data_IF_179719146849
#
_entry.id   IF_179719146849
#
_cell.length_a   1.000
_cell.length_b   1.000
_cell.length_c   1.000
_cell.angle_alpha   90.00
_cell.angle_beta   90.00
_cell.angle_gamma   90.00
#
_symmetry.space_group_name_H-M   'P 1'
#
loop_
_entity.id
_entity.type
_entity.pdbx_description
1 polymer ?
#
# COMPACT_ATOMS: atom_id res chain seq x y z
N UNK A 1 2.99 7.72 -21.75
CA UNK A 1 3.35 7.36 -19.88
C UNK A 1 2.92 6.21 -19.58
N UNK A 2 1.86 5.33 -19.80
CA UNK A 2 1.56 4.07 -19.31
C UNK A 2 1.96 3.01 -19.03
N UNK A 3 3.30 2.87 -20.18
CA UNK A 3 3.91 1.26 -20.49
C UNK A 3 5.22 1.17 -19.53
N UNK A 4 5.11 2.20 -18.78
CA UNK A 4 6.60 2.22 -17.62
C UNK A 4 6.48 1.11 -16.08
N UNK A 5 4.91 1.49 -16.07
CA UNK A 5 4.64 0.09 -14.82
C UNK A 5 4.84 -1.34 -15.46
N UNK A 6 3.81 -1.85 -16.40
CA UNK A 6 3.95 -2.91 -16.85
C UNK A 6 5.82 -4.08 -16.83
N UNK A 7 6.82 -3.30 -16.93
CA UNK A 7 7.93 -3.02 -16.77
C UNK A 7 8.90 -2.89 -15.55
N UNK A 8 8.24 -2.42 -14.61
CA UNK A 8 8.43 -2.18 -13.29
C UNK A 8 8.83 -2.92 -12.73
N UNK A 9 10.01 -3.07 -12.16
CA UNK A 9 10.86 -4.06 -10.95
C UNK A 9 10.20 -3.87 -9.71
N UNK A 10 8.88 -4.54 -9.31
CA UNK A 10 8.04 -4.26 -8.21
C UNK A 10 8.95 -5.28 -7.20
N UNK A 11 9.28 -6.32 -7.86
CA UNK A 11 10.10 -7.30 -6.59
C UNK A 11 11.28 -6.36 -5.82
N UNK A 12 12.10 -5.87 -6.38
CA UNK A 12 13.44 -4.94 -6.11
C UNK A 12 13.04 -3.74 -5.47
N UNK A 13 11.31 -3.12 -5.98
CA UNK A 13 11.17 -2.19 -4.94
C UNK A 13 10.50 -2.82 -3.48
N UNK A 14 10.10 -3.84 -3.49
CA UNK A 14 9.47 -4.34 -2.43
C UNK A 14 10.53 -4.89 -1.40
N UNK A 15 11.31 -4.94 -2.00
CA UNK A 15 12.97 -5.78 -1.39
C UNK A 15 13.27 -4.80 -0.16
N UNK A 16 13.12 -3.23 -1.10
CA UNK A 16 13.99 -2.36 -0.44
C UNK A 16 13.05 -1.43 0.63
N UNK A 17 12.10 -1.95 1.25
CA UNK A 17 11.01 -1.87 2.14
C UNK A 17 11.58 -2.38 3.01
N UNK A 18 12.10 -1.42 4.24
CA UNK A 18 12.80 -2.45 5.83
C UNK A 18 11.34 -2.34 6.61
N UNK A 19 10.52 -3.78 6.31
CA UNK A 19 9.54 -3.76 6.96
C UNK A 19 9.73 -5.34 8.40
N UNK A 20 10.83 -5.70 8.11
CA UNK A 20 10.79 -6.63 9.10
C UNK A 20 11.26 -6.33 10.31
N UNK A 21 11.37 -6.97 11.76
CA UNK A 21 11.07 -7.27 12.97
C UNK A 21 12.71 -7.05 13.21
N UNK A 22 13.51 -7.42 12.36
CA UNK A 22 14.86 -7.23 12.17
C UNK A 22 16.02 -6.22 13.01
N UNK A 23 17.04 -6.48 13.65
CA UNK A 23 17.77 -5.47 13.83
C UNK A 23 18.19 -4.19 12.77
N UNK A 24 18.31 -5.20 11.43
CA UNK A 24 19.17 -4.55 10.29
C UNK A 24 18.13 -3.35 9.74
N UNK A 25 16.54 -4.25 10.05
CA UNK A 25 15.32 -3.55 8.74
C UNK A 25 15.10 -2.57 9.81
N UNK A 26 15.31 -2.47 10.97
CA UNK A 26 15.06 -1.14 12.52
C UNK A 26 16.02 -0.21 11.79
N UNK A 27 17.40 -0.37 11.56
CA UNK A 27 18.27 0.64 11.40
C UNK A 27 18.33 1.49 10.03
N UNK A 28 17.78 0.42 9.25
CA UNK A 28 17.17 1.60 7.71
C UNK A 28 15.90 2.42 8.07
N UNK A 29 14.90 1.69 8.53
CA UNK A 29 14.06 2.27 9.27
C UNK A 29 14.37 3.57 9.55
N UNK A 30 15.19 3.57 10.64
CA UNK A 30 15.21 4.99 11.53
C UNK A 30 16.26 5.93 10.25
N UNK A 31 17.02 5.01 9.42
CA UNK A 31 17.67 6.30 8.50
C UNK A 31 16.61 6.70 7.63
N UNK A 32 14.99 5.69 7.07
CA UNK A 32 14.83 6.56 6.10
C UNK A 32 13.81 7.33 6.84
N UNK A 33 13.11 7.03 8.36
CA UNK A 33 12.69 8.45 8.56
C UNK A 33 13.08 9.21 9.00
N UNK A 34 14.26 9.31 8.91
CA UNK A 34 14.69 11.04 8.97
C UNK A 34 15.33 11.41 8.10
N UNK A 35 14.99 10.92 6.95
CA UNK A 35 14.73 11.26 5.73
C UNK A 35 13.75 12.22 5.09
N UNK A 36 12.51 11.39 6.03
CA UNK A 36 11.35 11.67 5.23
C UNK A 36 10.94 12.70 6.63
N UNK A 37 10.78 12.38 7.62
CA UNK A 37 10.41 13.68 8.85
C UNK A 37 11.59 14.81 8.80
N UNK A 38 11.52 15.27 7.82
CA UNK A 38 12.48 16.82 7.66
C UNK A 38 12.80 18.05 8.17
N UNK A 39 11.56 18.08 8.88
CA UNK A 39 11.83 19.13 10.21
C UNK A 39 11.46 18.79 11.60
N UNK A 40 12.11 17.16 11.70
CA UNK A 40 12.48 16.72 12.48
C UNK A 40 11.51 17.45 14.01
N UNK A 41 10.23 17.14 14.02
CA UNK A 41 8.94 16.96 14.44
C UNK A 41 8.26 15.75 15.32
N UNK A 42 8.82 14.67 14.63
CA UNK A 42 8.73 13.19 15.36
C UNK A 42 7.43 12.67 15.58
N UNK A 43 6.94 13.32 13.35
CA UNK A 43 5.90 13.12 13.07
C UNK A 43 5.74 13.60 11.60
N UNK A 44 5.20 12.17 10.83
CA UNK A 44 5.40 12.34 9.57
C UNK A 44 4.21 12.80 8.84
N UNK A 45 4.07 13.85 7.86
CA UNK A 45 3.12 14.04 7.55
C UNK A 45 2.63 13.22 6.70
N UNK A 46 1.37 13.70 5.56
CA UNK A 46 1.41 13.02 4.07
C UNK A 46 2.02 13.60 3.13
N UNK A 47 2.56 14.78 3.23
CA UNK A 47 3.62 15.93 2.10
C UNK A 47 4.55 15.21 2.23
N UNK A 48 5.15 15.37 3.64
CA UNK A 48 6.69 14.78 3.79
C UNK A 48 6.78 13.11 3.68
N UNK A 49 5.41 12.53 3.86
CA UNK A 49 5.21 10.93 3.30
C UNK A 49 5.31 10.83 1.74
N UNK A 50 4.91 11.52 1.26
CA UNK A 50 4.86 11.66 -0.34
C UNK A 50 5.98 12.25 -1.21
N UNK A 51 6.57 13.12 -0.41
CA UNK A 51 7.87 13.70 -1.05
C UNK A 51 9.19 12.64 -0.92
N UNK A 52 9.60 12.14 0.47
CA UNK A 52 10.10 11.22 0.83
C UNK A 52 10.46 10.09 0.38
N UNK A 53 8.68 9.26 -0.46
CA UNK A 53 9.07 7.87 -0.85
C UNK A 53 9.70 8.33 -2.33
N UNK A 54 8.89 9.32 -2.73
CA UNK A 54 9.90 10.23 -4.13
C UNK A 54 11.09 9.95 -4.19
N UNK A 55 11.64 10.48 -3.22
CA UNK A 55 13.35 11.32 -3.20
C UNK A 55 14.18 10.09 -2.77
N UNK A 56 13.43 9.29 -1.81
CA UNK A 56 14.58 7.64 -0.96
C UNK A 56 14.13 6.92 -2.01
N UNK A 57 12.85 6.42 -2.43
CA UNK A 57 12.54 4.61 -3.44
C UNK A 57 12.97 5.16 -4.74
N UNK A 58 13.04 6.72 -5.07
CA UNK A 58 13.76 6.61 -6.56
C UNK A 58 12.25 6.27 -7.53
N UNK A 59 10.89 6.65 -7.12
CA UNK A 59 10.05 5.67 -7.65
C UNK A 59 9.87 7.21 -9.15
N UNK A 60 10.07 6.59 -10.33
CA UNK A 60 9.33 7.24 -11.16
C UNK A 60 7.82 7.78 -11.58
N UNK A 61 7.40 8.52 -11.68
CA UNK A 61 5.97 8.90 -12.16
C UNK A 61 4.54 9.01 -11.08
N UNK A 62 5.35 8.97 -9.76
CA UNK A 62 4.46 8.70 -8.40
C UNK A 62 3.11 9.22 -8.64
N UNK A 63 3.04 9.88 -9.59
CA UNK A 63 1.56 10.97 -9.74
C UNK A 63 0.07 9.60 -9.98
N UNK A 64 0.86 8.71 -10.36
CA UNK A 64 -0.16 7.27 -10.63
C UNK A 64 -0.11 6.67 -9.69
N UNK A 65 0.82 6.56 -8.57
CA UNK A 65 0.78 5.82 -7.46
C UNK A 65 0.26 6.49 -6.33
N UNK A 66 -0.33 7.88 -6.38
CA UNK A 66 -0.65 8.84 -5.50
C UNK A 66 -1.76 8.24 -4.73
N UNK A 67 -2.73 7.36 -4.94
CA UNK A 67 -3.66 6.63 -4.30
C UNK A 67 -3.27 5.67 -3.47
N UNK A 68 -2.20 4.52 -4.22
CA UNK A 68 -1.35 3.83 -2.90
C UNK A 68 -0.32 4.61 -1.88
N UNK A 69 -0.41 5.49 -1.90
CA UNK A 69 0.38 6.41 -0.89
C UNK A 69 -0.31 6.80 0.22
N UNK A 70 -1.82 7.40 -0.47
CA UNK A 70 -3.17 7.50 0.47
C UNK A 70 -3.57 6.84 1.20
N UNK A 71 -3.69 5.79 0.81
CA UNK A 71 -4.31 4.32 1.17
C UNK A 71 -3.29 3.87 2.13
N UNK A 72 -2.38 3.78 2.35
CA UNK A 72 -1.32 3.20 2.82
C UNK A 72 -1.36 4.29 4.09
N UNK A 73 -1.02 5.19 4.00
CA UNK A 73 -1.20 6.35 4.71
C UNK A 73 -2.16 6.94 5.71
N UNK A 74 -2.98 6.56 5.27
CA UNK A 74 -4.54 6.33 5.43
C UNK A 74 -5.08 5.58 6.59
N UNK A 75 -4.69 3.88 6.68
CA UNK A 75 -4.52 2.93 6.88
C UNK A 75 -3.84 2.94 8.00
N UNK A 76 -2.50 3.82 8.37
CA UNK A 76 -1.56 3.16 9.40
C UNK A 76 -1.68 4.15 10.40
N UNK A 77 -2.18 6.00 9.98
CA UNK A 77 -2.06 6.91 10.88
C UNK A 77 -3.03 6.78 12.25
N UNK A 78 -4.10 5.65 12.36
CA UNK A 78 -5.42 5.40 13.11
C UNK A 78 -4.74 3.92 13.89
N UNK A 79 -3.66 3.90 13.88
CA UNK A 79 -3.43 2.65 14.66
C UNK A 79 -3.33 2.57 16.12
N UNK A 80 -2.55 3.82 16.79
CA UNK A 80 -2.04 3.85 18.03
C UNK A 80 -3.61 4.92 18.35
N UNK A 81 -4.37 4.07 19.29
CA UNK A 81 -5.12 4.68 20.45
C UNK A 81 -4.47 5.53 20.98
N UNK A 82 -5.42 6.91 21.63
CA UNK A 82 -5.67 8.01 22.75
C UNK A 82 -4.31 8.97 21.84
N UNK A 83 -3.82 8.68 21.04
CA UNK A 83 -3.00 10.18 19.85
C UNK A 83 -3.55 11.71 20.43
N UNK A 84 -2.88 12.68 20.35
CA UNK A 84 -3.39 13.75 20.64
C UNK A 84 -4.29 14.18 19.71
N UNK A 85 -5.21 15.15 19.68
CA UNK A 85 -5.60 15.97 18.79
C UNK A 85 -4.90 16.15 17.70
N UNK A 86 -4.05 16.65 18.11
CA UNK A 86 -3.00 17.34 16.88
C UNK A 86 -2.26 15.73 16.04
N UNK A 87 -1.63 15.26 16.78
CA UNK A 87 -1.53 13.94 16.40
C UNK A 87 -2.00 13.03 15.49
N UNK A 88 -3.36 13.17 15.49
CA UNK A 88 -4.32 12.09 14.80
C UNK A 88 -4.04 12.01 13.08
N UNK A 89 -3.77 13.01 12.41
CA UNK A 89 -3.61 13.20 11.06
C UNK A 89 -2.28 12.89 10.68
N UNK A 90 -0.78 12.63 11.50
CA UNK A 90 0.01 12.26 11.43
C UNK A 90 0.38 10.97 11.63
N UNK A 91 2.01 10.16 10.96
CA UNK A 91 2.38 9.17 11.86
C UNK A 91 3.24 9.28 12.57
N UNK A 92 3.53 8.54 13.40
CA UNK A 92 4.33 8.74 14.49
C UNK A 92 5.41 7.30 14.37
N UNK A 93 6.69 7.44 15.23
CA UNK A 93 7.36 6.56 15.13
C UNK A 93 7.08 5.10 15.18
N UNK A 94 6.36 4.69 15.66
CA UNK A 94 5.92 3.11 16.21
C UNK A 94 4.80 3.14 14.99
N UNK A 95 4.14 3.43 14.67
CA UNK A 95 2.92 3.27 13.19
C UNK A 95 3.80 3.63 11.60
N UNK A 96 5.04 3.80 11.94
CA UNK A 96 6.24 4.12 10.78
C UNK A 96 6.61 2.48 9.68
N UNK A 97 6.76 1.64 10.51
CA UNK A 97 6.63 0.09 9.79
C UNK A 97 5.49 -0.25 9.10
N UNK A 98 4.67 0.01 10.57
CA UNK A 98 3.29 -0.54 9.91
C UNK A 98 2.52 0.78 8.46
N UNK A 99 3.18 1.92 8.30
CA UNK A 99 2.68 2.35 7.23
C UNK A 99 3.51 2.06 6.00
N UNK A 100 4.90 1.15 6.28
CA UNK A 100 5.91 0.62 5.64
C UNK A 100 5.32 -0.55 4.56
N UNK A 101 4.51 -1.22 5.94
CA UNK A 101 3.75 -2.46 5.11
C UNK A 101 2.58 -2.88 4.54
N UNK A 102 1.58 -1.53 4.90
CA UNK A 102 0.95 -1.05 3.78
C UNK A 102 1.38 -0.50 2.90
N UNK A 103 2.06 0.12 2.86
CA UNK A 103 2.71 1.02 1.52
C UNK A 103 2.90 -0.95 0.72
N UNK A 104 3.53 -1.40 0.96
CA UNK A 104 4.41 -2.61 0.53
C UNK A 104 2.56 -3.69 -0.28
N UNK A 105 2.53 -3.61 0.83
CA UNK A 105 0.48 -4.05 0.67
C UNK A 105 -0.26 -3.36 -0.66
N UNK A 106 -0.27 -2.22 -0.38
CA UNK A 106 -0.66 -1.50 -2.05
C UNK A 106 -0.10 -1.18 -2.67
N UNK A 107 1.12 -1.28 -2.94
CA UNK A 107 1.71 -1.72 -4.01
C UNK A 107 1.91 -3.28 -4.95
N UNK A 108 1.81 -3.96 -4.35
CA UNK A 108 1.11 -5.11 -4.55
C UNK A 108 -0.14 -5.52 -4.99
N UNK A 109 -0.43 -4.61 -4.58
CA UNK A 109 -2.61 -4.27 -5.40
C UNK A 109 -2.45 -3.79 -6.80
N UNK A 110 -1.69 -2.77 -6.60
CA UNK A 110 -1.71 -2.17 -7.68
C UNK A 110 -0.89 -2.66 -8.54
N UNK A 111 0.19 -3.78 -8.52
CA UNK A 111 0.72 -4.17 -9.61
C UNK A 111 -0.31 -5.57 -10.13
N UNK A 112 -1.09 -5.95 -9.19
CA UNK A 112 -2.06 -7.05 -9.37
C UNK A 112 -3.69 -6.14 -10.65
N UNK A 113 -3.44 -4.95 -10.18
CA UNK A 113 -4.64 -3.78 -11.10
C UNK A 113 -4.08 -3.65 -12.35
N UNK A 114 -2.50 -3.42 -12.14
CA UNK A 114 -2.42 -3.19 -14.04
C UNK A 114 -2.08 -4.52 -15.11
N UNK A 115 -1.98 -5.41 -13.93
CA UNK A 115 -2.03 -6.82 -14.73
C UNK A 115 -2.96 -7.33 -15.82
N UNK A 116 -4.55 -7.20 -15.03
CA UNK A 116 -5.47 -7.27 -15.18
C UNK A 116 -6.61 -6.10 -16.24
N UNK A 117 -5.78 -4.33 -15.83
CA UNK A 117 -6.14 -3.69 -16.90
C UNK A 117 -4.76 -3.56 -17.93
N UNK A 118 -5.36 -4.52 -19.12
CA UNK A 118 -4.83 -4.74 -20.57
C UNK A 118 -4.87 -3.55 -21.28
N UNK A 119 -5.99 -2.37 -20.97
CA UNK A 119 -6.05 -1.47 -21.28
C UNK A 119 -5.31 0.00 -21.48
N UNK A 120 -4.60 0.28 -20.28
CA UNK A 120 -4.07 0.62 -19.22
C UNK A 120 -4.86 2.43 -19.34
N UNK A 121 -6.42 2.51 -18.58
CA UNK A 121 -6.90 3.25 -18.74
C UNK A 121 -7.51 3.54 -17.27
N UNK A 122 -6.89 2.72 -16.26
CA UNK A 122 -6.91 2.61 -14.57
C UNK A 122 -8.20 2.35 -14.26
N UNK A 123 -9.00 1.60 -15.36
CA UNK A 123 -10.16 1.09 -14.58
C UNK A 123 -10.06 -0.84 -14.95
N UNK A 124 -10.72 -1.33 -14.71
CA UNK A 124 -10.97 -3.02 -14.82
C UNK A 124 -12.64 -2.78 -15.82
N UNK A 125 -12.84 -3.44 -16.98
CA UNK A 125 -13.72 -3.26 -17.60
C UNK A 125 -14.14 -4.79 -17.39
N UNK A 126 -15.80 -5.53 -17.66
CA UNK A 126 -16.00 -6.74 -17.72
C UNK A 126 -15.02 -7.73 -18.57
N UNK A 127 -14.89 -7.14 -19.57
CA UNK A 127 -14.32 -8.42 -20.53
C UNK A 127 -12.89 -8.16 -19.64
N UNK A 128 -12.34 -7.54 -19.49
CA UNK A 128 -10.71 -7.56 -18.75
C UNK A 128 -10.81 -8.48 -17.69
N UNK A 129 -11.71 -8.13 -16.62
CA UNK A 129 -12.07 -8.92 -15.67
C UNK A 129 -12.54 -10.00 -15.76
N UNK A 130 -13.05 -11.13 -16.66
CA UNK A 130 -13.37 -12.02 -17.75
C UNK A 130 -12.51 -12.82 -17.98
N UNK A 131 -11.20 -12.44 -18.76
CA UNK A 131 -9.83 -12.36 -19.15
C UNK A 131 -8.84 -13.23 -18.05
N UNK A 132 -8.78 -12.27 -16.65
CA UNK A 132 -8.35 -12.24 -15.87
C UNK A 132 -8.73 -13.52 -14.82
N UNK A 133 -9.89 -13.92 -14.99
CA UNK A 133 -9.98 -14.85 -14.21
C UNK A 133 -9.29 -16.57 -13.82
N UNK A 134 -8.34 -16.89 -14.98
CA UNK A 134 -7.72 -17.62 -14.78
C UNK A 134 -6.33 -17.41 -13.64
N UNK A 135 -6.06 -16.23 -14.06
CA UNK A 135 -4.96 -15.16 -13.04
C UNK A 135 -5.28 -15.11 -11.42
N UNK A 136 -6.75 -14.56 -11.15
CA UNK A 136 -7.33 -14.59 -10.09
C UNK A 136 -7.56 -15.76 -9.40
N UNK A 137 -7.79 -17.15 -10.09
CA UNK A 137 -7.39 -18.17 -9.60
C UNK A 137 -6.15 -18.41 -9.00
N UNK A 138 -5.58 -18.40 -9.87
CA UNK A 138 -3.90 -18.69 -9.12
C UNK A 138 -3.65 -17.70 -8.09
N UNK A 139 -4.22 -16.49 -7.72
CA UNK A 139 -4.28 -15.67 -6.31
C UNK A 139 -5.00 -16.07 -5.49
N UNK A 140 -5.54 -17.31 -5.64
CA UNK A 140 -6.65 -18.10 -4.19
C UNK A 140 -8.35 -17.66 -4.64
N UNK A 141 -8.76 -16.89 -5.68
CA UNK A 141 -9.84 -16.29 -5.84
C UNK A 141 -10.73 -17.24 -6.28
N UNK A 142 -11.59 -17.83 -6.19
CA UNK A 142 -12.42 -19.04 -6.61
C UNK A 142 -13.64 -18.23 -7.40
N UNK A 143 -13.78 -18.20 -8.65
CA UNK A 143 -14.90 -16.92 -9.13
C UNK A 143 -16.55 -18.00 -9.76
N UNK A 144 -17.13 -18.28 -9.21
CA UNK A 144 -18.10 -19.30 -9.99
C UNK A 144 -19.09 -18.92 -10.98
N UNK A 145 -19.54 -17.25 -10.57
CA UNK A 145 -20.59 -16.02 -11.43
C UNK A 145 -19.49 -15.17 -11.62
N UNK A 146 -18.76 -14.90 -12.88
CA UNK A 146 -18.07 -13.62 -12.97
C UNK A 146 -18.92 -12.26 -13.07
N UNK A 147 -20.23 -12.29 -13.77
CA UNK A 147 -20.92 -11.25 -13.91
C UNK A 147 -21.25 -11.50 -12.10
N UNK A 148 -22.00 -12.11 -11.23
CA UNK A 148 -21.94 -11.50 -9.91
C UNK A 148 -20.98 -11.08 -9.29
N UNK A 149 -19.82 -11.74 -9.45
CA UNK A 149 -18.83 -11.12 -8.94
C UNK A 149 -18.38 -9.81 -9.12
N UNK A 150 -17.99 -9.90 -10.38
CA UNK A 150 -18.33 -7.92 -10.86
C UNK A 150 -18.91 -7.13 -10.40
N UNK A 151 -20.25 -7.38 -10.79
CA UNK A 151 -21.63 -6.56 -10.13
C UNK A 151 -21.10 -6.32 -8.27
N UNK A 152 -20.17 -6.87 -7.57
CA UNK A 152 -20.12 -6.91 -6.32
C UNK A 152 -18.55 -5.72 -6.01
N UNK A 153 -17.94 -6.32 -7.18
CA UNK A 153 -16.50 -5.11 -6.98
C UNK A 153 -16.93 -3.76 -7.29
N UNK A 154 -17.80 -3.56 -8.13
CA UNK A 154 -18.06 -2.14 -8.94
C UNK A 154 -19.30 -1.53 -8.59
N UNK A 155 -19.01 -1.49 -6.93
CA UNK A 155 -20.10 -0.44 -6.02
C UNK A 155 -20.91 0.42 -6.54
N UNK A 156 -20.25 1.51 -7.11
CA UNK A 156 -20.70 2.49 -7.67
C UNK A 156 -21.30 2.53 -9.07
N UNK A 157 -21.41 0.92 -9.40
CA UNK A 157 -22.48 0.91 -10.54
C UNK A 157 -21.62 1.44 -11.57
N UNK A 158 -20.52 2.03 -11.80
CA UNK A 158 -20.04 2.89 -13.29
C UNK A 158 -19.47 2.05 -13.95
N UNK A 159 -20.24 0.67 -14.09
CA UNK A 159 -19.64 0.00 -15.62
C UNK A 159 -18.33 -0.97 -15.51
N UNK A 160 -17.36 -0.32 -14.68
CA UNK A 160 -16.14 -1.00 -14.05
C UNK A 160 -15.60 -0.89 -12.99
N UNK A 161 -14.29 -1.51 -12.83
CA UNK A 161 -13.99 -1.82 -11.38
C UNK A 161 -12.44 -0.35 -11.13
N UNK A 162 -13.03 0.18 -10.20
CA UNK A 162 -11.69 1.22 -10.22
C UNK A 162 -10.63 0.62 -9.02
N UNK A 163 -9.38 1.28 -9.13
CA UNK A 163 -8.33 0.65 -8.18
C UNK A 163 -9.07 0.73 -6.89
N UNK A 164 -9.66 1.52 -5.90
CA UNK A 164 -9.93 1.82 -4.87
C UNK A 164 -10.67 0.63 -4.44
N UNK A 165 -11.86 0.18 -5.59
CA UNK A 165 -12.79 -1.07 -5.31
C UNK A 165 -12.27 -2.15 -5.79
N UNK A 166 -11.01 -2.48 -6.36
CA UNK A 166 -10.12 -3.48 -6.53
C UNK A 166 -9.08 -3.97 -5.35
N UNK A 167 -8.55 -2.90 -4.35
CA UNK A 167 -8.18 -2.72 -3.40
C UNK A 167 -9.04 -3.08 -2.13
N UNK A 168 -10.41 -3.07 -2.06
CA UNK A 168 -11.20 -3.29 -1.25
C UNK A 168 -11.58 -4.62 -1.06
N UNK A 169 -11.70 -5.03 -2.37
CA UNK A 169 -11.96 -6.48 -2.91
C UNK A 169 -11.10 -7.36 -2.64
N UNK A 170 -9.67 -7.00 -2.90
CA UNK A 170 -8.39 -7.40 -2.79
C UNK A 170 -8.31 -7.39 -1.00
N UNK A 171 -8.35 -6.96 -0.01
CA UNK A 171 -8.38 -7.27 1.43
C UNK A 171 -9.80 -7.98 1.82
N UNK A 172 -10.72 -7.61 1.20
CA UNK A 172 -11.67 -8.85 1.67
C UNK A 172 -11.20 -10.10 1.36
N UNK A 173 -10.89 -10.88 0.30
CA UNK A 173 -10.32 -11.79 -0.33
C UNK A 173 -9.03 -12.41 0.22
N UNK A 174 -8.08 -11.59 1.43
CA UNK A 174 -7.06 -11.66 2.03
C UNK A 174 -6.19 -12.05 0.86
N UNK A 175 -5.85 -11.71 -0.51
CA UNK A 175 -4.85 -11.30 -1.34
C UNK A 175 -3.51 -10.84 -0.93
N UNK A 176 -3.65 -10.41 0.27
CA UNK A 176 -2.17 -10.30 0.39
C UNK A 176 -1.42 -10.99 1.22
N UNK A 177 0.27 -11.25 1.01
CA UNK A 177 0.99 -12.18 1.31
C UNK A 177 1.50 -12.39 2.39
N UNK A 178 1.00 -11.18 3.73
CA UNK A 178 1.82 -11.46 4.63
C UNK A 178 0.92 -10.82 5.83
N UNK A 179 0.65 -11.28 6.62
CA UNK A 179 -0.32 -10.43 7.45
C UNK A 179 1.01 -9.74 8.88
N UNK A 180 1.59 -9.16 8.56
CA UNK A 180 2.13 -8.38 9.16
C UNK A 180 2.15 -7.29 9.85
N UNK A 181 0.83 -6.85 10.13
CA UNK A 181 0.56 -5.32 10.37
C UNK A 181 1.06 -5.19 12.44
N UNK A 182 1.46 -6.28 12.64
CA UNK A 182 1.88 -5.53 14.08
C UNK A 182 2.84 -4.65 14.73
N UNK A 183 2.69 -4.28 15.89
CA UNK A 183 3.79 -3.35 16.16
C UNK A 183 5.10 -4.09 16.52
N UNK A 184 6.09 -3.16 16.56
CA UNK A 184 7.47 -4.08 16.63
C UNK A 184 7.63 -4.03 18.15
N UNK A 185 7.54 -5.23 18.73
CA UNK A 185 7.89 -5.34 20.20
C UNK A 185 9.04 -4.17 20.76
N UNK A 186 9.80 -4.30 19.95
CA UNK A 186 11.52 -3.90 20.69
C UNK A 186 11.57 -2.47 20.62
N UNK A 187 10.74 -1.94 19.43
CA UNK A 187 10.90 -0.33 19.27
C UNK A 187 10.02 0.21 19.80
N UNK A 188 8.44 -1.04 20.72
CA UNK A 188 7.35 -0.10 21.93
C UNK A 188 8.33 -0.14 22.89
N UNK A 189 8.92 -1.18 23.67
CA UNK A 189 9.92 -1.03 24.68
C UNK A 189 10.16 0.24 24.79
N UNK A 190 11.28 0.39 23.67
CA UNK A 190 11.61 1.47 23.58
C UNK A 190 11.29 3.26 23.90
N UNK A 191 10.04 3.26 23.33
CA UNK A 191 9.58 4.42 23.42
C UNK A 191 8.68 4.38 24.63
N UNK A 192 8.19 2.94 25.80
CA UNK A 192 7.61 3.37 26.67
C UNK A 192 8.90 3.82 27.82
N UNK A 193 10.22 3.58 27.60
CA UNK A 193 11.03 3.67 28.57
C UNK A 193 11.70 5.28 28.62
N UNK A 194 11.21 6.00 27.85
CA UNK A 194 11.17 7.32 27.92
C UNK A 194 10.38 8.09 28.32
#
# INVERSE_FOLDING_TARGET
>A
MQNDFKNFDWDGLLQKLPIKKTKEDREKRRKLWNAIDMNGNGYVSLAEFDRGVQDVLNLPHIFSLKKVLIRAYTASKNKIKGKSKYSKDYVGWLEFRILLVYLRQYFEYYAMFCRIDTSDDFKIDFNEFKKALPTLEKWGVKITDPKAEFKKLDNNNSGSIMFDEFCDYAIKKNLDLEDDDDFDDEELKNFKSK
#
